data_IF_526221715954
#
_entry.id   IF_526221715954
#
_cell.length_a   1.000
_cell.length_b   1.000
_cell.length_c   1.000
_cell.angle_alpha   90.00
_cell.angle_beta   90.00
_cell.angle_gamma   90.00
#
_symmetry.space_group_name_H-M   'P 1'
#
loop_
_entity.id
_entity.type
_entity.pdbx_description
1 polymer ?
2 non-polymer ?
3 water ?
#
# COMPACT_ATOMS: atom_id res chain seq x y z
C UNK A 24 -23.81 8.20 -16.81
N UNK A 25 -23.00 9.26 -16.59
CA UNK A 25 -22.16 9.77 -17.65
C UNK A 25 -21.05 8.79 -17.94
N UNK A 26 -20.44 8.99 -19.08
CA UNK A 26 -19.36 8.16 -19.55
C UNK A 26 -18.05 8.78 -19.10
N UNK A 27 -17.12 7.93 -18.76
CA UNK A 27 -15.78 8.36 -18.39
C UNK A 27 -14.75 7.46 -19.04
N UNK A 28 -14.62 7.55 -20.37
CA UNK A 28 -13.75 6.60 -21.06
C UNK A 28 -12.29 6.72 -20.70
N UNK A 29 -11.80 7.94 -20.53
CA UNK A 29 -10.39 8.13 -20.22
C UNK A 29 -10.06 7.54 -18.85
N UNK A 30 -10.97 7.74 -17.90
CA UNK A 30 -10.83 7.08 -16.60
C UNK A 30 -10.84 5.56 -16.72
N UNK A 31 -11.78 5.04 -17.52
CA UNK A 31 -11.85 3.62 -17.63
C UNK A 31 -10.52 3.04 -18.19
N UNK A 32 -9.92 3.78 -19.16
CA UNK A 32 -8.62 3.40 -19.73
C UNK A 32 -7.54 3.35 -18.65
N UNK A 33 -7.44 4.45 -17.88
CA UNK A 33 -6.50 4.54 -16.77
C UNK A 33 -6.61 3.33 -15.85
N UNK A 34 -7.86 2.96 -15.54
CA UNK A 34 -8.07 1.81 -14.66
C UNK A 34 -7.72 0.48 -15.34
N UNK A 35 -7.96 0.36 -16.67
CA UNK A 35 -7.59 -0.87 -17.33
C UNK A 35 -6.06 -1.03 -17.33
N UNK A 36 -5.34 0.07 -17.57
CA UNK A 36 -3.91 0.05 -17.50
C UNK A 36 -3.39 -0.32 -16.10
N UNK A 37 -4.06 0.30 -15.09
CA UNK A 37 -3.73 0.01 -13.68
C UNK A 37 -3.93 -1.45 -13.36
N UNK A 38 -5.02 -2.02 -13.86
CA UNK A 38 -5.28 -3.42 -13.65
C UNK A 38 -4.19 -4.30 -14.22
N UNK A 39 -3.81 -4.03 -15.50
CA UNK A 39 -2.72 -4.77 -16.12
C UNK A 39 -1.44 -4.65 -15.30
N UNK A 40 -1.16 -3.44 -14.78
CA UNK A 40 0.10 -3.23 -14.09
C UNK A 40 0.15 -4.02 -12.76
N UNK A 41 -0.99 -4.03 -12.04
CA UNK A 41 -0.98 -4.66 -10.74
C UNK A 41 -1.02 -6.17 -10.94
N UNK A 42 -1.49 -6.62 -12.11
CA UNK A 42 -1.53 -8.05 -12.34
C UNK A 42 -0.10 -8.61 -12.45
N UNK A 43 0.88 -7.77 -12.78
CA UNK A 43 2.25 -8.21 -12.85
C UNK A 43 2.84 -8.49 -11.47
N UNK A 44 2.20 -7.96 -10.40
CA UNK A 44 2.71 -8.19 -9.06
C UNK A 44 2.88 -9.65 -8.74
N UNK A 45 1.98 -10.50 -9.25
CA UNK A 45 2.03 -11.90 -8.95
C UNK A 45 3.35 -12.53 -9.40
N UNK A 46 3.80 -12.13 -10.59
CA UNK A 46 5.06 -12.62 -11.11
C UNK A 46 6.26 -12.01 -10.40
N UNK A 47 6.14 -10.74 -9.99
CA UNK A 47 7.20 -10.13 -9.19
C UNK A 47 7.35 -10.87 -7.87
N UNK A 48 6.21 -11.18 -7.23
CA UNK A 48 6.25 -11.90 -5.96
C UNK A 48 6.93 -13.26 -6.16
N UNK A 49 6.73 -13.92 -7.31
CA UNK A 49 7.41 -15.17 -7.58
C UNK A 49 8.93 -14.93 -7.67
N UNK A 50 9.34 -13.92 -8.43
CA UNK A 50 10.75 -13.54 -8.53
C UNK A 50 11.37 -13.40 -7.15
N UNK A 51 10.64 -12.74 -6.28
CA UNK A 51 11.23 -12.37 -4.99
C UNK A 51 11.25 -13.50 -3.97
N UNK A 52 10.17 -14.30 -4.00
CA UNK A 52 10.07 -15.47 -3.14
C UNK A 52 11.21 -16.41 -3.52
N UNK A 53 11.27 -16.75 -4.82
CA UNK A 53 12.38 -17.53 -5.33
C UNK A 53 13.69 -16.89 -4.88
N UNK A 54 13.80 -15.57 -5.01
CA UNK A 54 15.08 -14.88 -5.01
C UNK A 54 15.45 -14.31 -3.64
N UNK A 55 14.49 -13.88 -2.80
CA UNK A 55 14.81 -13.28 -1.50
C UNK A 55 14.79 -11.75 -1.36
N UNK A 56 14.85 -10.97 -2.46
CA UNK A 56 14.82 -9.52 -2.45
C UNK A 56 13.58 -8.98 -1.74
N UNK A 57 13.76 -7.87 -1.04
CA UNK A 57 12.66 -7.21 -0.35
C UNK A 57 11.60 -6.77 -1.36
N UNK A 58 10.35 -6.75 -0.92
CA UNK A 58 9.32 -6.15 -1.73
C UNK A 58 9.60 -4.69 -2.02
N UNK A 59 9.94 -3.93 -1.00
CA UNK A 59 10.20 -2.52 -1.11
C UNK A 59 11.68 -2.23 -1.24
N UNK A 60 12.02 -1.30 -2.12
CA UNK A 60 13.36 -0.73 -2.24
C UNK A 60 13.16 0.78 -2.30
N UNK A 61 13.26 1.47 -1.17
CA UNK A 61 12.81 2.85 -1.10
C UNK A 61 13.65 3.72 -2.03
N UNK A 62 15.00 3.61 -2.11
CA UNK A 62 15.75 4.46 -3.02
C UNK A 62 15.36 4.26 -4.48
N UNK A 63 15.13 3.00 -4.82
CA UNK A 63 14.77 2.64 -6.19
C UNK A 63 13.41 3.19 -6.55
N UNK A 64 12.46 3.11 -5.63
CA UNK A 64 11.12 3.63 -5.86
C UNK A 64 11.16 5.15 -6.00
N UNK A 65 11.99 5.81 -5.18
CA UNK A 65 12.15 7.25 -5.27
C UNK A 65 12.73 7.64 -6.63
N UNK A 66 13.75 6.90 -7.08
CA UNK A 66 14.34 7.13 -8.37
C UNK A 66 13.30 7.00 -9.47
N UNK A 67 12.45 5.95 -9.41
CA UNK A 67 11.43 5.76 -10.42
C UNK A 67 10.46 6.96 -10.43
N UNK A 68 10.06 7.44 -9.25
CA UNK A 68 9.11 8.54 -9.15
C UNK A 68 9.72 9.80 -9.76
N UNK A 69 11.02 10.03 -9.50
CA UNK A 69 11.70 11.20 -10.03
C UNK A 69 11.80 11.12 -11.56
N UNK A 70 12.03 9.91 -12.08
CA UNK A 70 12.17 9.76 -13.53
C UNK A 70 10.81 9.97 -14.22
N UNK A 71 9.74 9.43 -13.62
CA UNK A 71 8.42 9.61 -14.20
C UNK A 71 7.94 11.04 -14.10
N UNK A 72 8.19 11.72 -12.98
CA UNK A 72 7.83 13.11 -12.79
C UNK A 72 8.51 13.99 -13.84
N UNK A 73 9.74 13.64 -14.22
CA UNK A 73 10.51 14.38 -15.20
C UNK A 73 9.87 14.33 -16.58
N UNK A 74 8.98 13.36 -16.80
CA UNK A 74 8.28 13.19 -18.07
C UNK A 74 6.92 13.91 -18.08
N UNK A 75 6.52 14.53 -16.97
CA UNK A 75 5.18 15.08 -16.85
C UNK A 75 4.90 16.14 -17.91
N UNK A 76 5.85 17.05 -18.13
CA UNK A 76 5.65 18.14 -19.06
C UNK A 76 5.39 17.67 -20.50
N UNK A 77 6.01 16.53 -20.87
CA UNK A 77 5.85 15.87 -22.16
C UNK A 77 4.38 15.51 -22.44
N UNK A 78 3.63 15.23 -21.36
CA UNK A 78 2.30 14.61 -21.37
C UNK A 78 1.25 15.54 -20.79
N UNK A 79 1.54 16.82 -20.66
CA UNK A 79 0.48 17.78 -20.37
C UNK A 79 -0.09 17.67 -18.95
N UNK A 80 0.72 17.22 -18.00
CA UNK A 80 0.30 17.09 -16.60
C UNK A 80 1.41 17.64 -15.71
N UNK A 81 1.09 17.83 -14.44
CA UNK A 81 2.03 18.32 -13.45
C UNK A 81 2.92 17.23 -12.89
N UNK A 82 4.15 17.61 -12.55
CA UNK A 82 5.08 16.70 -11.89
C UNK A 82 4.49 16.04 -10.66
N UNK A 83 3.93 16.86 -9.74
CA UNK A 83 3.36 16.31 -8.52
C UNK A 83 2.22 15.35 -8.85
N UNK A 84 1.34 15.71 -9.81
CA UNK A 84 0.26 14.82 -10.19
C UNK A 84 0.80 13.44 -10.60
N UNK A 85 1.93 13.44 -11.34
CA UNK A 85 2.56 12.23 -11.81
C UNK A 85 3.16 11.43 -10.64
N UNK A 86 3.86 12.09 -9.72
CA UNK A 86 4.42 11.38 -8.57
C UNK A 86 3.31 10.76 -7.74
N UNK A 87 2.17 11.46 -7.59
CA UNK A 87 1.07 10.89 -6.82
C UNK A 87 0.47 9.65 -7.48
N UNK A 88 0.25 9.77 -8.80
CA UNK A 88 -0.27 8.62 -9.52
C UNK A 88 0.63 7.39 -9.38
N UNK A 89 1.91 7.58 -9.66
CA UNK A 89 2.82 6.43 -9.66
C UNK A 89 3.14 5.93 -8.25
N UNK A 90 3.12 6.81 -7.24
CA UNK A 90 3.26 6.30 -5.88
C UNK A 90 2.12 5.33 -5.57
N UNK A 91 0.89 5.67 -6.00
CA UNK A 91 -0.25 4.79 -5.80
C UNK A 91 -0.13 3.49 -6.59
N UNK A 92 0.36 3.59 -7.88
CA UNK A 92 0.59 2.37 -8.64
C UNK A 92 1.58 1.46 -7.95
N UNK A 93 2.69 2.02 -7.51
CA UNK A 93 3.72 1.23 -6.88
C UNK A 93 3.20 0.60 -5.57
N UNK A 94 2.44 1.38 -4.79
CA UNK A 94 1.88 0.85 -3.56
C UNK A 94 0.91 -0.28 -3.86
N UNK A 95 0.06 -0.12 -4.91
CA UNK A 95 -0.88 -1.18 -5.29
C UNK A 95 -0.13 -2.48 -5.59
N UNK A 96 1.00 -2.34 -6.31
CA UNK A 96 1.81 -3.48 -6.66
C UNK A 96 2.34 -4.14 -5.38
N UNK A 97 2.90 -3.31 -4.48
CA UNK A 97 3.47 -3.85 -3.25
C UNK A 97 2.48 -4.58 -2.38
N UNK A 98 1.24 -4.05 -2.26
CA UNK A 98 0.34 -4.72 -1.35
C UNK A 98 -0.01 -6.11 -1.84
N UNK A 99 -0.05 -6.28 -3.20
CA UNK A 99 -0.26 -7.63 -3.76
C UNK A 99 0.95 -8.51 -3.41
N UNK A 100 2.16 -8.00 -3.66
CA UNK A 100 3.34 -8.79 -3.40
C UNK A 100 3.38 -9.23 -1.91
N UNK A 101 3.16 -8.28 -0.97
CA UNK A 101 3.27 -8.62 0.45
C UNK A 101 2.25 -9.69 0.78
N UNK A 102 1.02 -9.57 0.28
CA UNK A 102 0.02 -10.57 0.58
C UNK A 102 0.41 -11.94 0.05
N UNK A 103 0.86 -12.01 -1.22
CA UNK A 103 1.18 -13.29 -1.79
C UNK A 103 2.35 -13.95 -1.08
N UNK A 104 3.34 -13.17 -0.60
CA UNK A 104 4.46 -13.73 0.11
C UNK A 104 4.09 -14.16 1.54
N UNK A 105 2.96 -13.65 2.02
CA UNK A 105 2.53 -13.91 3.39
C UNK A 105 1.68 -15.19 3.48
N UNK A 106 1.33 -15.84 2.34
CA UNK A 106 0.58 -17.09 2.28
C UNK A 106 1.29 -18.12 1.41
N UNK A 107 0.96 -19.43 1.43
CA UNK A 107 1.54 -20.37 0.47
C UNK A 107 1.33 -19.87 -0.96
N UNK A 108 2.36 -19.99 -1.81
CA UNK A 108 2.25 -19.55 -3.19
C UNK A 108 1.70 -20.70 -4.04
N UNK A 109 0.63 -20.48 -4.82
CA UNK A 109 0.11 -21.45 -5.77
C UNK A 109 1.17 -22.24 -6.53
N UNK A 110 2.25 -21.57 -7.00
CA UNK A 110 3.28 -22.23 -7.80
C UNK A 110 2.62 -22.86 -9.04
N UNK A 115 10.38 -16.93 -13.94
CA UNK A 115 9.98 -15.52 -14.23
C UNK A 115 11.12 -14.76 -14.89
N UNK A 116 10.82 -14.08 -16.01
CA UNK A 116 11.77 -13.25 -16.71
C UNK A 116 11.60 -11.80 -16.27
N UNK A 117 12.50 -11.30 -15.43
CA UNK A 117 12.34 -9.95 -14.92
C UNK A 117 12.52 -8.89 -15.98
N UNK A 118 13.32 -9.17 -17.02
CA UNK A 118 13.52 -8.17 -18.05
C UNK A 118 12.22 -7.97 -18.84
N UNK A 119 11.46 -9.06 -18.99
CA UNK A 119 10.18 -8.99 -19.67
C UNK A 119 9.14 -8.27 -18.80
N UNK A 120 9.16 -8.53 -17.49
CA UNK A 120 8.31 -7.80 -16.58
C UNK A 120 8.64 -6.31 -16.68
N UNK A 121 9.94 -5.94 -16.62
CA UNK A 121 10.32 -4.53 -16.62
C UNK A 121 9.85 -3.86 -17.91
N UNK A 122 10.02 -4.54 -19.05
CA UNK A 122 9.60 -3.97 -20.32
C UNK A 122 8.08 -3.78 -20.36
N UNK A 123 7.34 -4.66 -19.69
CA UNK A 123 5.89 -4.54 -19.63
C UNK A 123 5.46 -3.38 -18.72
N UNK A 124 6.18 -3.23 -17.60
CA UNK A 124 5.98 -2.12 -16.68
C UNK A 124 6.23 -0.79 -17.38
N UNK A 125 7.35 -0.66 -18.09
CA UNK A 125 7.68 0.56 -18.79
C UNK A 125 6.62 0.91 -19.82
N UNK A 126 6.12 -0.10 -20.56
CA UNK A 126 5.11 0.11 -21.57
C UNK A 126 3.82 0.64 -20.93
N UNK A 127 3.41 -0.01 -19.84
CA UNK A 127 2.21 0.39 -19.09
C UNK A 127 2.39 1.78 -18.45
N UNK A 128 3.58 2.07 -17.94
CA UNK A 128 3.84 3.38 -17.39
C UNK A 128 3.65 4.48 -18.42
N UNK A 129 4.19 4.22 -19.63
CA UNK A 129 4.05 5.21 -20.70
C UNK A 129 2.61 5.39 -21.14
N UNK A 130 1.84 4.30 -21.20
CA UNK A 130 0.44 4.43 -21.53
C UNK A 130 -0.34 5.17 -20.44
N UNK A 131 0.03 4.94 -19.16
CA UNK A 131 -0.57 5.72 -18.08
C UNK A 131 -0.29 7.21 -18.27
N UNK A 132 0.96 7.56 -18.56
CA UNK A 132 1.32 8.95 -18.81
C UNK A 132 0.51 9.53 -19.97
N UNK A 133 0.38 8.79 -21.04
CA UNK A 133 -0.32 9.25 -22.23
C UNK A 133 -1.79 9.50 -21.92
N UNK A 134 -2.37 8.68 -21.04
CA UNK A 134 -3.79 8.79 -20.74
C UNK A 134 -4.12 9.66 -19.55
N UNK A 135 -3.11 10.19 -18.88
CA UNK A 135 -3.38 10.81 -17.58
C UNK A 135 -4.12 12.17 -17.71
N UNK A 136 -3.70 13.05 -18.64
CA UNK A 136 -4.34 14.35 -18.76
C UNK A 136 -5.82 14.23 -19.09
N UNK A 137 -6.23 13.38 -20.06
CA UNK A 137 -7.69 13.26 -20.28
C UNK A 137 -8.45 12.63 -19.11
N UNK A 138 -7.84 11.69 -18.39
CA UNK A 138 -8.51 11.17 -17.20
C UNK A 138 -8.71 12.25 -16.12
N UNK A 139 -7.67 13.03 -15.85
CA UNK A 139 -7.80 14.13 -14.90
C UNK A 139 -8.92 15.07 -15.31
N UNK A 140 -9.02 15.42 -16.61
CA UNK A 140 -10.11 16.29 -17.06
C UNK A 140 -11.50 15.67 -16.81
N UNK A 141 -11.66 14.35 -17.05
CA UNK A 141 -12.92 13.68 -16.73
C UNK A 141 -13.31 13.69 -15.26
N UNK A 142 -12.28 13.76 -14.41
CA UNK A 142 -12.46 13.73 -12.97
C UNK A 142 -12.87 15.11 -12.42
N UNK A 143 -12.69 16.20 -13.21
CA UNK A 143 -12.96 17.58 -12.75
C UNK A 143 -14.45 17.90 -12.88
N UNK A 144 -15.21 17.16 -12.13
CA UNK A 144 -16.66 17.14 -12.16
C UNK A 144 -17.17 17.17 -10.72
N UNK A 145 -18.48 17.33 -10.55
CA UNK A 145 -19.13 17.36 -9.26
C UNK A 145 -19.63 16.00 -8.77
N UNK A 146 -19.36 14.93 -9.49
CA UNK A 146 -19.77 13.58 -9.16
C UNK A 146 -18.59 12.63 -9.36
N UNK A 147 -17.38 13.06 -8.97
CA UNK A 147 -16.20 12.26 -9.21
C UNK A 147 -16.23 10.94 -8.48
N UNK A 148 -16.61 10.92 -7.20
CA UNK A 148 -16.54 9.68 -6.48
C UNK A 148 -17.47 8.62 -7.07
N UNK A 149 -18.74 8.94 -7.37
CA UNK A 149 -19.61 8.01 -8.07
C UNK A 149 -18.96 7.43 -9.32
N UNK A 150 -18.41 8.31 -10.17
CA UNK A 150 -17.87 7.88 -11.45
C UNK A 150 -16.70 6.95 -11.22
N UNK A 151 -15.84 7.30 -10.25
CA UNK A 151 -14.68 6.48 -9.95
C UNK A 151 -15.12 5.10 -9.46
N UNK A 152 -16.07 5.09 -8.48
CA UNK A 152 -16.52 3.82 -7.93
C UNK A 152 -17.14 2.92 -9.01
N UNK A 153 -17.95 3.51 -9.88
CA UNK A 153 -18.55 2.77 -10.99
C UNK A 153 -17.46 2.20 -11.90
N UNK A 154 -16.46 3.02 -12.22
CA UNK A 154 -15.41 2.59 -13.15
C UNK A 154 -14.54 1.50 -12.54
N UNK A 155 -14.25 1.59 -11.23
CA UNK A 155 -13.54 0.53 -10.52
C UNK A 155 -14.31 -0.79 -10.58
N UNK A 156 -15.61 -0.77 -10.24
CA UNK A 156 -16.38 -2.00 -10.21
C UNK A 156 -16.45 -2.62 -11.62
N UNK A 157 -16.59 -1.76 -12.64
CA UNK A 157 -16.65 -2.23 -14.02
C UNK A 157 -15.33 -2.92 -14.39
N UNK A 158 -14.18 -2.37 -13.97
CA UNK A 158 -12.90 -2.95 -14.30
C UNK A 158 -12.68 -4.28 -13.60
N UNK A 159 -13.10 -4.35 -12.31
CA UNK A 159 -13.04 -5.59 -11.56
C UNK A 159 -13.78 -6.71 -12.30
N UNK A 160 -14.99 -6.43 -12.80
CA UNK A 160 -15.71 -7.44 -13.57
C UNK A 160 -14.98 -7.77 -14.88
N UNK A 161 -14.61 -6.73 -15.64
CA UNK A 161 -14.01 -7.00 -16.95
C UNK A 161 -12.86 -7.98 -16.81
N UNK A 162 -12.01 -7.73 -15.83
CA UNK A 162 -10.76 -8.47 -15.67
C UNK A 162 -10.91 -9.65 -14.71
N UNK A 163 -12.11 -9.85 -14.17
CA UNK A 163 -12.39 -10.92 -13.23
C UNK A 163 -11.36 -10.89 -12.10
N UNK A 164 -11.15 -9.70 -11.55
CA UNK A 164 -10.20 -9.57 -10.44
C UNK A 164 -10.72 -10.23 -9.16
N UNK A 165 -9.85 -10.97 -8.48
CA UNK A 165 -10.20 -11.52 -7.20
C UNK A 165 -10.14 -10.39 -6.16
N UNK A 166 -10.50 -10.70 -4.89
CA UNK A 166 -10.60 -9.65 -3.90
C UNK A 166 -9.29 -8.93 -3.68
N UNK A 167 -8.17 -9.66 -3.61
CA UNK A 167 -6.87 -9.02 -3.42
C UNK A 167 -6.59 -8.01 -4.54
N UNK A 168 -6.80 -8.45 -5.82
CA UNK A 168 -6.51 -7.57 -6.94
C UNK A 168 -7.50 -6.42 -7.05
N UNK A 169 -8.78 -6.63 -6.66
CA UNK A 169 -9.77 -5.58 -6.64
C UNK A 169 -9.38 -4.50 -5.60
N UNK A 170 -8.90 -4.96 -4.42
CA UNK A 170 -8.41 -4.04 -3.39
C UNK A 170 -7.20 -3.24 -3.93
N UNK A 171 -6.31 -3.97 -4.60
CA UNK A 171 -5.17 -3.29 -5.24
C UNK A 171 -5.61 -2.22 -6.23
N UNK A 172 -6.65 -2.52 -7.03
CA UNK A 172 -7.08 -1.52 -8.00
C UNK A 172 -7.62 -0.24 -7.35
N UNK A 173 -8.41 -0.40 -6.24
CA UNK A 173 -8.87 0.77 -5.51
C UNK A 173 -7.66 1.51 -4.95
N UNK A 174 -6.62 0.78 -4.56
CA UNK A 174 -5.46 1.45 -4.04
C UNK A 174 -4.78 2.28 -5.13
N UNK A 175 -4.69 1.68 -6.38
CA UNK A 175 -4.01 2.33 -7.50
C UNK A 175 -4.73 3.62 -7.87
N UNK A 176 -6.04 3.69 -7.73
CA UNK A 176 -6.80 4.90 -8.02
C UNK A 176 -6.59 6.00 -6.97
N UNK A 177 -6.23 5.58 -5.76
CA UNK A 177 -5.84 6.54 -4.74
C UNK A 177 -6.84 7.68 -4.58
N UNK A 178 -6.29 8.88 -4.45
CA UNK A 178 -7.08 10.10 -4.35
C UNK A 178 -7.18 10.86 -5.68
N UNK A 179 -7.37 10.11 -6.77
CA UNK A 179 -7.54 10.72 -8.11
C UNK A 179 -8.52 11.88 -8.10
N UNK A 180 -9.65 11.78 -7.40
CA UNK A 180 -10.60 12.88 -7.40
C UNK A 180 -10.00 14.19 -6.89
N UNK A 181 -9.15 14.10 -5.88
CA UNK A 181 -8.45 15.27 -5.37
C UNK A 181 -7.33 15.73 -6.32
N UNK A 182 -6.57 14.78 -6.88
CA UNK A 182 -5.47 15.12 -7.76
C UNK A 182 -5.94 15.83 -9.00
N UNK A 183 -7.18 15.56 -9.45
CA UNK A 183 -7.73 16.25 -10.60
C UNK A 183 -7.87 17.76 -10.38
N UNK A 184 -7.93 18.19 -9.13
CA UNK A 184 -8.23 19.58 -8.82
C UNK A 184 -6.97 20.26 -8.29
N UNK A 185 -5.80 19.63 -8.47
CA UNK A 185 -4.53 20.24 -8.08
C UNK A 185 -4.16 21.40 -9.01
N UNK A 186 -4.06 21.18 -10.33
CA UNK A 186 -3.52 22.21 -11.20
C UNK A 186 -4.50 23.39 -11.26
N UNK B 26 4.59 -20.04 19.62
CA UNK B 26 4.39 -18.56 19.71
C UNK B 26 5.75 -17.85 19.69
N UNK B 27 5.75 -16.75 18.96
CA UNK B 27 6.80 -15.75 18.97
C UNK B 27 6.15 -14.57 19.68
N UNK B 28 6.28 -14.46 21.02
CA UNK B 28 5.46 -13.51 21.75
C UNK B 28 5.52 -12.05 21.30
N UNK B 29 6.74 -11.49 21.22
CA UNK B 29 6.89 -10.08 20.94
C UNK B 29 6.40 -9.74 19.53
N UNK B 30 6.71 -10.63 18.57
CA UNK B 30 6.25 -10.41 17.21
C UNK B 30 4.74 -10.48 17.18
N UNK B 31 4.17 -11.49 17.87
CA UNK B 31 2.72 -11.63 17.92
C UNK B 31 2.05 -10.35 18.42
N UNK B 32 2.62 -9.77 19.49
CA UNK B 32 2.06 -8.52 20.05
C UNK B 32 2.21 -7.36 19.07
N UNK B 33 3.33 -7.30 18.34
CA UNK B 33 3.50 -6.24 17.34
C UNK B 33 2.38 -6.37 16.30
N UNK B 34 2.06 -7.61 15.93
CA UNK B 34 1.01 -7.81 14.92
C UNK B 34 -0.37 -7.54 15.50
N UNK B 35 -0.57 -7.84 16.81
CA UNK B 35 -1.85 -7.53 17.43
C UNK B 35 -2.07 -6.02 17.47
N UNK B 36 -1.04 -5.27 17.82
CA UNK B 36 -1.13 -3.82 17.83
C UNK B 36 -1.43 -3.30 16.42
N UNK B 37 -0.78 -3.93 15.40
CA UNK B 37 -1.02 -3.55 13.97
C UNK B 37 -2.47 -3.80 13.57
N UNK B 38 -3.00 -4.94 14.05
CA UNK B 38 -4.37 -5.29 13.82
C UNK B 38 -5.32 -4.26 14.43
N UNK B 39 -5.01 -3.88 15.70
CA UNK B 39 -5.82 -2.87 16.36
C UNK B 39 -5.83 -1.55 15.59
N UNK B 40 -4.63 -1.17 15.10
CA UNK B 40 -4.49 0.08 14.38
C UNK B 40 -5.31 0.09 13.08
N UNK B 41 -5.25 -1.04 12.36
CA UNK B 41 -5.89 -1.10 11.04
C UNK B 41 -7.41 -1.31 11.21
N UNK B 42 -7.91 -1.75 12.37
CA UNK B 42 -9.34 -1.78 12.62
C UNK B 42 -9.91 -0.35 12.75
N UNK B 43 -9.09 0.63 13.13
CA UNK B 43 -9.50 2.02 13.19
C UNK B 43 -9.65 2.66 11.81
N UNK B 44 -9.04 2.04 10.76
CA UNK B 44 -9.13 2.59 9.42
C UNK B 44 -10.57 2.74 9.00
N UNK B 45 -11.43 1.82 9.46
CA UNK B 45 -12.82 1.83 9.04
C UNK B 45 -13.48 3.13 9.53
N UNK B 46 -13.13 3.53 10.77
CA UNK B 46 -13.69 4.77 11.29
C UNK B 46 -13.09 6.03 10.69
N UNK B 47 -11.80 5.99 10.32
CA UNK B 47 -11.20 7.09 9.57
C UNK B 47 -11.86 7.24 8.21
N UNK B 48 -12.15 6.10 7.56
CA UNK B 48 -12.84 6.15 6.28
C UNK B 48 -14.22 6.79 6.40
N UNK B 49 -14.96 6.43 7.47
CA UNK B 49 -16.28 6.98 7.69
C UNK B 49 -16.22 8.49 7.90
N UNK B 50 -15.18 8.96 8.60
CA UNK B 50 -14.95 10.37 8.79
C UNK B 50 -14.73 11.08 7.45
N UNK B 51 -13.85 10.52 6.63
CA UNK B 51 -13.52 11.14 5.35
C UNK B 51 -14.67 11.06 4.34
N UNK B 52 -15.55 10.04 4.45
CA UNK B 52 -16.70 10.02 3.57
C UNK B 52 -17.58 11.23 3.84
N UNK B 53 -17.65 11.66 5.08
CA UNK B 53 -18.53 12.74 5.46
C UNK B 53 -17.84 14.10 5.30
N UNK B 54 -16.51 14.18 5.50
CA UNK B 54 -15.79 15.43 5.47
C UNK B 54 -15.27 15.84 4.11
N UNK B 55 -15.05 14.85 3.25
CA UNK B 55 -14.49 15.04 1.92
C UNK B 55 -12.97 15.14 1.89
N UNK B 56 -12.29 14.92 3.03
CA UNK B 56 -10.85 14.98 3.09
C UNK B 56 -10.25 13.78 2.37
N UNK B 57 -9.11 14.01 1.73
CA UNK B 57 -8.39 12.96 1.01
C UNK B 57 -7.92 11.88 2.01
N UNK B 58 -7.82 10.67 1.52
CA UNK B 58 -7.25 9.61 2.32
C UNK B 58 -5.82 9.98 2.69
N UNK B 59 -5.04 10.39 1.68
CA UNK B 59 -3.62 10.63 1.85
C UNK B 59 -3.36 12.11 2.13
N UNK B 60 -2.55 12.42 3.12
CA UNK B 60 -2.07 13.75 3.43
C UNK B 60 -0.56 13.65 3.62
N UNK B 61 0.18 13.99 2.57
CA UNK B 61 1.60 13.68 2.52
C UNK B 61 2.37 14.47 3.56
N UNK B 62 2.12 15.80 3.75
CA UNK B 62 2.77 16.55 4.83
C UNK B 62 2.59 15.94 6.21
N UNK B 63 1.33 15.63 6.56
CA UNK B 63 0.98 15.01 7.82
C UNK B 63 1.72 13.69 8.02
N UNK B 64 1.74 12.84 6.99
CA UNK B 64 2.43 11.55 7.11
C UNK B 64 3.92 11.76 7.35
N UNK B 65 4.57 12.66 6.59
CA UNK B 65 6.00 12.89 6.77
C UNK B 65 6.27 13.46 8.17
N UNK B 66 5.39 14.32 8.70
CA UNK B 66 5.59 14.91 10.01
C UNK B 66 5.57 13.78 11.06
N UNK B 67 4.70 12.79 10.84
CA UNK B 67 4.54 11.71 11.80
C UNK B 67 5.80 10.83 11.79
N UNK B 68 6.29 10.51 10.61
CA UNK B 68 7.47 9.66 10.48
C UNK B 68 8.71 10.33 11.10
N UNK B 69 8.81 11.66 10.95
CA UNK B 69 9.89 12.43 11.57
C UNK B 69 9.76 12.45 13.11
N UNK B 70 8.53 12.66 13.60
CA UNK B 70 8.28 12.68 15.02
C UNK B 70 8.71 11.36 15.67
N UNK B 71 8.43 10.25 15.00
CA UNK B 71 8.65 8.92 15.57
C UNK B 71 10.10 8.45 15.36
N UNK B 72 10.68 8.67 14.18
CA UNK B 72 12.04 8.26 13.91
C UNK B 72 13.03 8.95 14.84
N UNK B 73 12.70 10.17 15.26
CA UNK B 73 13.59 10.90 16.14
C UNK B 73 13.72 10.25 17.52
N UNK B 74 12.73 9.41 17.90
CA UNK B 74 12.69 8.71 19.18
C UNK B 74 13.28 7.30 19.13
N UNK B 75 13.80 6.91 17.98
CA UNK B 75 14.33 5.56 17.78
C UNK B 75 15.34 5.18 18.86
N UNK B 76 16.24 6.12 19.19
CA UNK B 76 17.35 5.90 20.11
C UNK B 76 16.91 5.86 21.57
N UNK B 77 15.62 6.17 21.79
CA UNK B 77 15.03 5.99 23.10
C UNK B 77 14.38 4.61 23.25
N UNK B 78 14.40 3.79 22.18
CA UNK B 78 13.62 2.54 22.17
C UNK B 78 14.45 1.40 21.58
N UNK B 79 15.77 1.60 21.52
CA UNK B 79 16.68 0.52 21.17
C UNK B 79 16.61 0.10 19.71
N UNK B 80 16.19 1.00 18.82
CA UNK B 80 16.10 0.70 17.38
C UNK B 80 16.68 1.86 16.58
N UNK B 81 16.87 1.63 15.28
CA UNK B 81 17.40 2.63 14.35
C UNK B 81 16.31 3.56 13.80
N UNK B 82 16.69 4.79 13.41
CA UNK B 82 15.76 5.74 12.82
C UNK B 82 15.13 5.18 11.54
N UNK B 83 15.91 4.53 10.66
CA UNK B 83 15.38 4.00 9.41
C UNK B 83 14.42 2.83 9.72
N UNK B 84 14.79 1.93 10.63
CA UNK B 84 13.88 0.88 11.05
C UNK B 84 12.51 1.44 11.45
N UNK B 85 12.50 2.57 12.16
CA UNK B 85 11.27 3.16 12.67
C UNK B 85 10.47 3.78 11.52
N UNK B 86 11.13 4.56 10.66
CA UNK B 86 10.43 5.08 9.50
C UNK B 86 9.77 3.93 8.73
N UNK B 87 10.54 2.86 8.47
CA UNK B 87 10.04 1.77 7.66
C UNK B 87 8.78 1.18 8.31
N UNK B 88 8.84 0.88 9.61
CA UNK B 88 7.68 0.33 10.27
C UNK B 88 6.46 1.21 10.10
N UNK B 89 6.60 2.51 10.42
CA UNK B 89 5.42 3.36 10.42
C UNK B 89 4.93 3.69 9.00
N UNK B 90 5.84 3.75 8.02
CA UNK B 90 5.38 3.89 6.64
C UNK B 90 4.46 2.72 6.27
N UNK B 91 4.82 1.52 6.67
CA UNK B 91 3.99 0.35 6.41
C UNK B 91 2.65 0.39 7.17
N UNK B 92 2.71 0.84 8.44
CA UNK B 92 1.45 1.01 9.20
C UNK B 92 0.51 1.97 8.49
N UNK B 93 1.04 3.11 8.09
CA UNK B 93 0.22 4.13 7.45
C UNK B 93 -0.34 3.59 6.12
N UNK B 94 0.48 2.89 5.33
CA UNK B 94 -0.01 2.39 4.05
C UNK B 94 -1.06 1.31 4.26
N UNK B 95 -0.89 0.48 5.29
CA UNK B 95 -1.90 -0.52 5.59
C UNK B 95 -3.24 0.12 5.89
N UNK B 96 -3.21 1.22 6.66
CA UNK B 96 -4.43 1.96 7.01
C UNK B 96 -5.07 2.55 5.74
N UNK B 97 -4.20 3.18 4.91
CA UNK B 97 -4.66 3.79 3.65
C UNK B 97 -5.33 2.77 2.72
N UNK B 98 -4.79 1.55 2.62
CA UNK B 98 -5.41 0.62 1.64
C UNK B 98 -6.80 0.19 2.12
N UNK B 99 -7.01 0.11 3.49
CA UNK B 99 -8.38 -0.17 3.95
C UNK B 99 -9.30 1.01 3.64
N UNK B 100 -8.83 2.22 3.88
CA UNK B 100 -9.66 3.39 3.66
C UNK B 100 -10.06 3.50 2.18
N UNK B 101 -9.09 3.36 1.26
CA UNK B 101 -9.41 3.47 -0.16
C UNK B 101 -10.43 2.42 -0.57
N UNK B 102 -10.27 1.19 -0.09
CA UNK B 102 -11.21 0.14 -0.45
C UNK B 102 -12.62 0.48 0.05
N UNK B 103 -12.71 0.88 1.35
CA UNK B 103 -14.03 1.16 1.91
C UNK B 103 -14.70 2.32 1.20
N UNK B 104 -13.93 3.33 0.81
CA UNK B 104 -14.55 4.47 0.12
C UNK B 104 -15.00 4.12 -1.31
N UNK B 105 -14.43 3.05 -1.88
CA UNK B 105 -14.70 2.67 -3.27
C UNK B 105 -15.94 1.79 -3.32
N UNK B 106 -16.42 1.24 -2.20
CA UNK B 106 -17.65 0.44 -2.22
C UNK B 106 -18.76 1.15 -1.44
N UNK B 107 -20.06 0.78 -1.56
CA UNK B 107 -21.05 1.31 -0.63
C UNK B 107 -20.49 1.45 0.79
N UNK B 114 -21.52 8.63 12.85
CA UNK B 114 -20.65 9.83 13.00
C UNK B 114 -19.42 9.45 13.83
N UNK B 115 -18.27 10.00 13.46
CA UNK B 115 -16.99 9.62 14.02
C UNK B 115 -16.34 10.84 14.66
N UNK B 116 -15.79 10.64 15.86
CA UNK B 116 -14.98 11.65 16.52
C UNK B 116 -13.52 11.44 16.11
N UNK B 117 -13.07 12.18 15.10
CA UNK B 117 -11.77 12.01 14.52
C UNK B 117 -10.64 12.34 15.51
N UNK B 118 -10.84 13.35 16.36
CA UNK B 118 -9.80 13.72 17.30
C UNK B 118 -9.57 12.57 18.30
N UNK B 119 -10.62 11.84 18.63
CA UNK B 119 -10.51 10.66 19.48
C UNK B 119 -9.85 9.50 18.76
N UNK B 120 -10.21 9.29 17.49
CA UNK B 120 -9.58 8.22 16.74
C UNK B 120 -8.08 8.49 16.63
N UNK B 121 -7.72 9.73 16.30
CA UNK B 121 -6.32 10.07 16.08
C UNK B 121 -5.56 9.99 17.40
N UNK B 122 -6.20 10.28 18.54
CA UNK B 122 -5.61 10.06 19.86
C UNK B 122 -5.31 8.57 20.08
N UNK B 123 -6.25 7.69 19.70
CA UNK B 123 -6.05 6.26 19.85
C UNK B 123 -4.92 5.76 18.94
N UNK B 124 -4.86 6.26 17.72
CA UNK B 124 -3.76 5.93 16.85
C UNK B 124 -2.40 6.30 17.46
N UNK B 125 -2.36 7.46 18.10
CA UNK B 125 -1.15 7.93 18.78
C UNK B 125 -0.72 6.94 19.87
N UNK B 126 -1.67 6.46 20.65
CA UNK B 126 -1.35 5.55 21.72
C UNK B 126 -0.82 4.25 21.12
N UNK B 127 -1.45 3.77 20.05
CA UNK B 127 -1.00 2.57 19.37
C UNK B 127 0.40 2.74 18.80
N UNK B 128 0.72 3.93 18.28
CA UNK B 128 2.06 4.15 17.73
C UNK B 128 3.10 4.01 18.85
N UNK B 129 2.80 4.55 20.03
CA UNK B 129 3.77 4.48 21.10
C UNK B 129 3.96 3.05 21.56
N UNK B 130 2.86 2.29 21.63
CA UNK B 130 2.94 0.89 21.98
C UNK B 130 3.75 0.11 20.96
N UNK B 131 3.54 0.40 19.68
CA UNK B 131 4.32 -0.23 18.60
C UNK B 131 5.82 0.05 18.81
N UNK B 132 6.14 1.32 19.04
CA UNK B 132 7.53 1.73 19.22
C UNK B 132 8.18 1.00 20.40
N UNK B 133 7.48 0.89 21.52
CA UNK B 133 8.07 0.16 22.65
C UNK B 133 8.24 -1.33 22.35
N UNK B 134 7.28 -1.90 21.64
CA UNK B 134 7.34 -3.32 21.33
C UNK B 134 8.25 -3.70 20.17
N UNK B 135 8.88 -2.71 19.51
CA UNK B 135 9.55 -2.98 18.25
C UNK B 135 10.85 -3.76 18.43
N UNK B 136 11.72 -3.29 19.32
CA UNK B 136 13.00 -3.94 19.52
C UNK B 136 12.86 -5.42 19.85
N UNK B 137 12.00 -5.84 20.81
CA UNK B 137 11.88 -7.26 21.09
C UNK B 137 11.32 -8.06 19.91
N UNK B 138 10.44 -7.47 19.12
CA UNK B 138 9.96 -8.15 17.93
C UNK B 138 11.06 -8.36 16.90
N UNK B 139 11.85 -7.30 16.67
CA UNK B 139 12.97 -7.42 15.74
C UNK B 139 13.92 -8.53 16.18
N UNK B 140 14.19 -8.66 17.49
CA UNK B 140 15.06 -9.74 17.94
C UNK B 140 14.49 -11.12 17.57
N UNK B 141 13.17 -11.30 17.68
CA UNK B 141 12.55 -12.56 17.38
C UNK B 141 12.60 -12.87 15.87
N UNK B 142 12.80 -11.82 15.04
CA UNK B 142 12.82 -11.96 13.57
C UNK B 142 14.24 -12.21 13.04
N UNK B 143 15.28 -12.14 13.89
CA UNK B 143 16.66 -12.41 13.47
C UNK B 143 16.97 -13.91 13.58
N UNK B 144 16.31 -14.66 12.71
CA UNK B 144 16.34 -16.10 12.70
C UNK B 144 16.51 -16.56 11.27
N UNK B 145 16.80 -17.84 11.05
CA UNK B 145 16.94 -18.35 9.68
C UNK B 145 15.65 -18.95 9.10
N UNK B 146 14.53 -18.75 9.77
CA UNK B 146 13.22 -19.12 9.23
C UNK B 146 12.24 -17.95 9.48
N UNK B 147 12.67 -16.73 9.19
CA UNK B 147 11.87 -15.57 9.50
C UNK B 147 10.53 -15.53 8.75
N UNK B 148 10.50 -15.84 7.46
CA UNK B 148 9.23 -15.71 6.77
C UNK B 148 8.24 -16.78 7.24
N UNK B 149 8.62 -18.06 7.50
CA UNK B 149 7.68 -18.97 8.15
C UNK B 149 7.14 -18.46 9.47
N UNK B 150 7.99 -17.90 10.33
CA UNK B 150 7.50 -17.42 11.64
C UNK B 150 6.58 -16.23 11.44
N UNK B 151 6.95 -15.32 10.56
CA UNK B 151 6.11 -14.17 10.28
C UNK B 151 4.76 -14.59 9.74
N UNK B 152 4.75 -15.45 8.74
CA UNK B 152 3.52 -15.89 8.12
C UNK B 152 2.63 -16.65 9.10
N UNK B 153 3.22 -17.43 10.01
CA UNK B 153 2.38 -18.12 10.99
C UNK B 153 1.79 -17.12 11.97
N UNK B 154 2.58 -16.13 12.36
CA UNK B 154 2.10 -15.10 13.27
C UNK B 154 0.96 -14.30 12.65
N UNK B 155 1.13 -13.96 11.35
CA UNK B 155 0.08 -13.24 10.64
C UNK B 155 -1.21 -14.05 10.63
N UNK B 156 -1.09 -15.33 10.26
CA UNK B 156 -2.22 -16.24 10.17
C UNK B 156 -2.93 -16.40 11.52
N UNK B 157 -2.14 -16.50 12.60
CA UNK B 157 -2.66 -16.61 13.96
C UNK B 157 -3.48 -15.37 14.31
N UNK B 158 -2.97 -14.19 13.97
CA UNK B 158 -3.63 -12.95 14.30
C UNK B 158 -4.94 -12.79 13.54
N UNK B 159 -4.95 -13.14 12.25
CA UNK B 159 -6.17 -13.20 11.48
C UNK B 159 -7.25 -14.10 12.10
N UNK B 160 -6.81 -15.28 12.56
CA UNK B 160 -7.75 -16.23 13.15
C UNK B 160 -8.25 -15.73 14.50
N UNK B 161 -7.37 -15.20 15.36
CA UNK B 161 -7.75 -14.78 16.69
C UNK B 161 -8.69 -13.59 16.64
N UNK B 162 -8.35 -12.57 15.82
CA UNK B 162 -9.13 -11.34 15.72
C UNK B 162 -10.29 -11.49 14.74
N UNK B 163 -10.42 -12.62 14.06
CA UNK B 163 -11.50 -12.84 13.11
C UNK B 163 -11.52 -11.78 12.01
N UNK B 164 -10.35 -11.51 11.43
CA UNK B 164 -10.21 -10.49 10.43
C UNK B 164 -10.80 -10.98 9.13
N UNK B 165 -11.53 -10.10 8.45
CA UNK B 165 -12.03 -10.37 7.11
C UNK B 165 -10.86 -10.23 6.14
N UNK B 166 -11.16 -10.51 4.86
CA UNK B 166 -10.07 -10.57 3.91
C UNK B 166 -9.36 -9.22 3.71
N UNK B 167 -10.13 -8.14 3.66
CA UNK B 167 -9.59 -6.82 3.53
C UNK B 167 -8.57 -6.58 4.64
N UNK B 168 -8.99 -6.88 5.88
CA UNK B 168 -8.16 -6.56 7.03
C UNK B 168 -6.98 -7.52 7.14
N UNK B 169 -7.16 -8.78 6.74
CA UNK B 169 -6.06 -9.71 6.66
C UNK B 169 -4.98 -9.24 5.68
N UNK B 170 -5.44 -8.75 4.50
CA UNK B 170 -4.53 -8.18 3.50
C UNK B 170 -3.79 -6.97 4.08
N UNK B 171 -4.56 -6.10 4.76
CA UNK B 171 -3.96 -4.94 5.41
C UNK B 171 -2.89 -5.35 6.42
N UNK B 172 -3.16 -6.45 7.18
CA UNK B 172 -2.20 -6.87 8.19
C UNK B 172 -0.89 -7.34 7.54
N UNK B 173 -1.01 -8.11 6.42
CA UNK B 173 0.18 -8.48 5.68
C UNK B 173 0.94 -7.25 5.20
N UNK B 174 0.21 -6.21 4.81
CA UNK B 174 0.87 -4.99 4.36
C UNK B 174 1.64 -4.33 5.52
N UNK B 175 1.00 -4.26 6.71
CA UNK B 175 1.61 -3.65 7.89
C UNK B 175 2.91 -4.37 8.24
N UNK B 176 2.96 -5.67 8.07
CA UNK B 176 4.18 -6.40 8.38
C UNK B 176 5.32 -6.09 7.41
N UNK B 177 4.92 -5.74 6.18
CA UNK B 177 5.91 -5.27 5.24
C UNK B 177 7.12 -6.19 5.09
N UNK B 178 8.28 -5.57 5.06
CA UNK B 178 9.55 -6.28 4.97
C UNK B 178 10.25 -6.42 6.34
N UNK B 179 9.45 -6.65 7.37
CA UNK B 179 9.99 -6.88 8.72
C UNK B 179 11.20 -7.81 8.72
N UNK B 180 11.17 -8.91 7.97
CA UNK B 180 12.30 -9.83 7.98
C UNK B 180 13.60 -9.17 7.55
N UNK B 181 13.52 -8.30 6.57
CA UNK B 181 14.68 -7.54 6.11
C UNK B 181 15.05 -6.47 7.14
N UNK B 182 14.05 -5.78 7.71
CA UNK B 182 14.36 -4.69 8.62
C UNK B 182 15.06 -5.15 9.89
N UNK B 183 14.79 -6.39 10.29
CA UNK B 183 15.44 -6.96 11.46
C UNK B 183 16.94 -7.12 11.27
N UNK B 184 17.45 -7.17 10.04
CA UNK B 184 18.87 -7.35 9.84
C UNK B 184 19.54 -6.05 9.40
N UNK B 185 18.86 -4.91 9.56
CA UNK B 185 19.53 -3.63 9.38
C UNK B 185 20.53 -3.37 10.52
X LIG C 1 8.71 -4.12 -8.44
X LIG C 1 8.59 -4.41 -7.24
X LIG C 1 9.69 -4.43 -9.14
X LIG C 1 7.60 -3.31 -9.08
X LIG C 1 7.30 -1.99 -8.38
X LIG C 1 6.64 -2.24 -7.13
X LIG C 1 8.61 -1.25 -8.14
X LIG C 1 9.58 -1.25 -9.30
X LIG C 1 9.16 -0.87 -10.42
X LIG C 1 10.75 -1.61 -9.09
X LIG C 1 6.39 -1.15 -9.31
X LIG C 1 6.94 -0.41 -10.19
X LIG C 1 5.22 -1.24 -9.06
X LIG D 1 -5.39 8.82 8.34
X LIG D 1 -5.92 9.92 8.64
X LIG D 1 -5.31 8.39 7.17
X LIG D 1 -4.64 7.99 9.38
X LIG D 1 -3.27 7.54 8.83
X LIG D 1 -3.48 6.79 7.65
X LIG D 1 -2.44 8.80 8.50
X LIG D 1 -1.93 9.61 9.68
X LIG D 1 -2.38 9.40 10.83
X LIG D 1 -1.05 10.46 9.43
X LIG D 1 -2.53 6.64 9.83
X LIG D 1 -2.51 5.44 9.54
X LIG D 1 -1.96 7.17 10.80
#
# INVERSE_FOLDING_TARGET
MRPSFASWGLLALLLLQGPLLQAQPLSPALQQLLSLSSQRLQLADQVAQSKAQSGKAVQDSPREEQQLQMLAGQAGSHGVGAEQVRLLFAAQIEANKLVQYRLLSRPLPDAGQAVDLERIRSRLNQLNLELLRGYAPALAELRVDDCRPRLNQALQRQVRVDRLDELHAIALSRAAGDLCHWAELEHHHHHH
MRPSFASWGLLALLLLQGPLLQAQPLSPALQQLLSLSSQRLQLADQVAQSKAQSGKAVQDSPREEQQLQMLAGQAGSHGVGAEQVRLLFAAQIEANKLVQYRLLSRPLPDAGQAVDLERIRSRLNQLNLELLRGYAPALAELRVDDCRPRLNQALQRQVRVDRLDELHAIALSRAAGDLCHWAELEHHHHHH
CIT C1 O1 O2 C2 C3 O7 C4 C5 O3 O4 C6 O5 O6
CIT C1 O1 O2 C2 C3 O7 C4 C5 O3 O4 C6 O5 O6
#
